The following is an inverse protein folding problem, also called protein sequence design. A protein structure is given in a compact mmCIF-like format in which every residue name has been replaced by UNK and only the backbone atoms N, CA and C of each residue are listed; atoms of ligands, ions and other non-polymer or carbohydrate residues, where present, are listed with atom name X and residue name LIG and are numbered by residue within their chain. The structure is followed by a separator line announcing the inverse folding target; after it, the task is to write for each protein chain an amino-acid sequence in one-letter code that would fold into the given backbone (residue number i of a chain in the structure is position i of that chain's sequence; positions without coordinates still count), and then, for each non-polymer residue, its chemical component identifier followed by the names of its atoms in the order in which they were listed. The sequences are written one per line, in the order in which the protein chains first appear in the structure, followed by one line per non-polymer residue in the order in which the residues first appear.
data_IF_632746634886
#
_entry.id   IF_632746634886
#
_cell.length_a   1.000
_cell.length_b   1.000
_cell.length_c   1.000
_cell.angle_alpha   90.00
_cell.angle_beta   90.00
_cell.angle_gamma   90.00
#
_symmetry.space_group_name_H-M   'P 1'
#
loop_
_entity.id
_entity.type
_entity.pdbx_description
1 polymer ?
#
# COMPACT_ATOMS: atom_id res chain seq x y z
N UNK A 1 -19.48 -4.41 1.52
CA UNK A 1 -17.79 -3.90 1.60
C UNK A 1 -17.53 -3.50 2.40
N UNK A 2 -16.49 -3.82 3.23
CA UNK A 2 -15.97 -3.25 4.39
C UNK A 2 -15.12 -2.44 4.57
N UNK A 3 -15.06 -1.42 5.17
CA UNK A 3 -14.20 0.43 5.21
C UNK A 3 -12.81 -0.18 4.61
N UNK A 4 -12.35 -1.00 5.71
CA UNK A 4 -11.10 -1.23 4.63
C UNK A 4 -10.72 -1.92 3.25
N UNK A 5 -11.66 -2.33 2.70
CA UNK A 5 -11.40 -3.14 1.29
C UNK A 5 -11.70 -1.54 0.53
N UNK A 6 -12.67 -0.36 1.15
CA UNK A 6 -12.91 0.70 0.37
C UNK A 6 -11.49 1.15 0.69
N UNK A 7 -11.11 1.60 1.55
CA UNK A 7 -10.07 2.18 1.04
C UNK A 7 -8.83 1.48 0.54
N UNK A 8 -8.60 0.38 0.90
CA UNK A 8 -7.62 -0.20 -0.11
C UNK A 8 -7.77 -0.62 -1.56
N UNK A 9 -9.18 0.00 -2.01
CA UNK A 9 -9.78 -0.08 -3.27
C UNK A 9 -9.21 1.32 -4.23
N UNK A 10 -8.87 2.56 -3.20
CA UNK A 10 -8.48 3.69 -3.50
C UNK A 10 -7.39 3.50 -3.71
N UNK A 11 -6.21 2.69 -3.21
CA UNK A 11 -5.26 2.59 -3.24
C UNK A 11 -4.49 2.44 -4.34
N UNK A 12 -5.13 0.41 -5.23
CA UNK A 12 -4.79 0.09 -5.81
C UNK A 12 -5.57 -0.61 -7.03
N UNK A 13 -7.19 0.24 -6.83
CA UNK A 13 -7.97 -0.36 -8.17
C UNK A 13 -7.27 0.72 -9.10
N UNK A 14 -7.05 1.94 -8.98
CA UNK A 14 -6.74 3.10 -10.31
C UNK A 14 -4.95 3.41 -10.42
N UNK A 15 -4.35 2.76 -9.43
CA UNK A 15 -3.14 2.63 -9.51
C UNK A 15 -2.43 1.73 -9.36
N UNK A 16 -1.84 1.29 -11.06
CA UNK A 16 -1.44 -0.22 -11.78
C UNK A 16 0.01 -0.52 -10.53
N UNK A 17 0.06 -0.29 -9.18
CA UNK A 17 1.17 -0.51 -8.65
C UNK A 17 1.60 -2.60 -8.81
N UNK A 18 0.57 -2.91 -8.87
CA UNK A 18 0.58 -4.48 -8.91
C UNK A 18 -0.77 -4.87 -10.09
N UNK A 19 -0.44 -6.25 -10.74
CA UNK A 19 -1.04 -6.86 -11.52
C UNK A 19 -2.24 -7.76 -10.57
N UNK A 20 -3.10 -8.09 -11.48
CA UNK A 20 -4.71 -8.84 -11.06
C UNK A 20 -4.97 -9.18 -9.48
N UNK A 21 -5.26 -7.14 -9.23
CA UNK A 21 -5.58 -7.04 -7.63
C UNK A 21 -6.94 -7.49 -7.48
N UNK A 22 -6.72 -8.29 -5.94
CA UNK A 22 -8.17 -8.88 -5.51
C UNK A 22 -7.94 -7.92 -4.17
N UNK A 23 -9.22 -7.65 -3.61
CA UNK A 23 -9.58 -7.55 -2.18
C UNK A 23 -10.69 -8.67 -1.53
N UNK A 24 -9.97 -8.98 -0.35
CA UNK A 24 -10.63 -10.20 0.66
C UNK A 24 -10.86 -9.24 2.27
N UNK A 25 -11.93 -8.82 2.08
CA UNK A 25 -12.37 -8.31 3.60
C UNK A 25 -11.40 -6.89 3.93
N UNK A 26 -10.06 -7.46 4.50
CA UNK A 26 -9.46 -6.78 4.89
C UNK A 26 -7.80 -6.62 4.55
N UNK A 27 -7.22 -6.85 3.63
CA UNK A 27 -6.19 -7.72 2.81
C UNK A 27 -6.92 -7.37 1.38
N UNK A 28 -5.84 -6.83 0.73
CA UNK A 28 -5.52 -6.69 -1.13
C UNK A 28 -4.36 -7.78 -1.55
N UNK A 29 -4.62 -8.29 -2.22
CA UNK A 29 -3.60 -9.05 -2.82
C UNK A 29 -3.11 -8.71 -4.47
N UNK A 30 -1.92 -8.50 -4.73
CA UNK A 30 -1.44 -8.46 -6.41
C UNK A 30 -0.36 -9.43 -6.46
N UNK A 31 -0.33 -9.26 -8.08
CA UNK A 31 0.47 -10.16 -8.56
C UNK A 31 1.90 -9.09 -8.95
N UNK A 32 3.21 -8.99 -8.88
CA UNK A 32 4.49 -8.30 -9.09
C UNK A 32 5.06 -9.06 -10.59
N UNK A 33 5.42 -10.44 -10.04
CA UNK A 33 6.36 -11.22 -11.13
C UNK A 33 5.91 -13.09 -10.78
N UNK A 34 6.25 -13.53 -11.89
CA UNK A 34 6.13 -14.71 -11.75
C UNK A 34 5.24 -15.63 -10.65
N UNK A 35 5.77 -15.97 -9.52
CA UNK A 35 5.31 -16.42 -8.39
C UNK A 35 5.27 -15.94 -6.92
N UNK A 36 5.35 -14.14 -7.09
CA UNK A 36 5.50 -13.09 -6.01
C UNK A 36 4.13 -13.10 -6.67
N UNK A 37 3.79 -12.64 -5.41
CA UNK A 37 2.46 -11.60 -4.72
C UNK A 37 2.94 -10.62 -3.95
N UNK A 38 1.68 -9.87 -3.80
CA UNK A 38 1.82 -8.98 -2.57
C UNK A 38 0.46 -8.71 -1.83
N UNK A 39 0.82 -8.62 -0.65
CA UNK A 39 -0.54 -8.79 0.10
C UNK A 39 -0.40 -7.04 1.00
N UNK A 40 -1.17 -6.60 0.93
CA UNK A 40 -1.22 -4.94 1.48
C UNK A 40 -2.49 -4.82 2.69
N UNK A 41 -2.38 -4.53 3.78
CA UNK A 41 -2.99 -4.47 5.10
C UNK A 41 -2.69 -3.31 5.99
N UNK A 42 -4.53 -2.67 6.42
CA UNK A 42 -3.79 -1.45 7.57
C UNK A 42 -4.06 -2.41 8.96
N UNK A 43 -2.67 -2.21 9.88
CA UNK A 43 -2.30 -2.48 10.71
C UNK A 43 -2.40 -1.33 11.99
N UNK A 44 -2.83 -1.86 13.45
CA UNK A 44 -2.69 -1.01 14.45
C UNK A 44 -0.79 -1.13 15.01
N UNK A 45 -0.38 -0.18 15.71
CA UNK A 45 1.11 0.05 15.90
C UNK A 45 1.22 -0.50 17.22
N UNK A 46 0.00 -0.80 18.51
CA UNK A 46 0.57 -0.92 19.58
C UNK A 46 -0.80 -0.26 20.37
N UNK A 47 -1.83 0.01 19.68
CA UNK A 47 -3.00 0.97 20.31
C UNK A 47 -4.30 -0.24 19.38
N UNK A 48 -5.03 -0.77 20.67
CA UNK A 48 -6.03 -1.41 19.90
C UNK A 48 -6.89 -0.81 19.21
N UNK A 49 -7.24 -1.16 17.66
CA UNK A 49 -8.38 -0.39 17.23
C UNK A 49 -7.94 0.62 16.58
N UNK A 50 -6.59 0.89 16.37
CA UNK A 50 -6.32 2.18 15.93
C UNK A 50 -5.42 1.78 15.29
N UNK A 51 -5.44 1.84 13.29
CA UNK A 51 -4.77 1.15 12.71
C UNK A 51 -4.54 2.70 11.56
N UNK A 52 -2.66 3.01 11.98
CA UNK A 52 -1.99 3.93 11.84
C UNK A 52 -0.93 3.62 10.84
N UNK A 53 -0.85 2.75 9.99
CA UNK A 53 0.13 1.85 9.16
C UNK A 53 -0.60 1.24 7.83
N UNK A 54 -0.09 1.08 6.94
CA UNK A 54 0.13 0.19 5.59
C UNK A 54 0.84 -1.08 5.78
N UNK A 55 0.67 -2.41 6.06
CA UNK A 55 1.58 -2.74 6.31
C UNK A 55 1.72 -3.76 4.83
N UNK A 56 2.81 -3.91 3.86
CA UNK A 56 2.94 -4.39 2.52
C UNK A 56 4.13 -5.85 2.90
N UNK A 57 3.88 -6.87 2.18
CA UNK A 57 4.22 -8.05 2.53
C UNK A 57 4.77 -8.82 0.92
N UNK A 58 5.61 -9.06 0.52
CA UNK A 58 5.48 -9.97 -0.43
C UNK A 58 5.91 -11.22 -0.16
N UNK A 59 5.75 -11.76 -1.53
CA UNK A 59 4.85 -13.69 -0.60
C UNK A 59 5.32 -14.07 -2.26
N UNK A 60 6.45 -14.87 -1.77
CA UNK A 60 6.59 -16.14 -2.82
C UNK A 60 5.10 -17.45 -2.11
N UNK A 61 4.62 -17.85 -3.36
CA UNK A 61 3.72 -18.93 -3.48
C UNK A 61 3.95 -19.81 -2.67
N UNK A 62 4.81 -20.59 -2.86
CA UNK A 62 4.99 -21.71 -2.78
C UNK A 62 6.59 -21.84 -1.40
N UNK A 63 6.43 -20.55 -1.21
CA UNK A 63 8.13 -20.14 0.04
C UNK A 63 7.38 -19.70 1.17
N UNK A 64 6.44 -18.97 1.12
CA UNK A 64 5.71 -17.55 1.92
C UNK A 64 6.04 -16.39 1.92
N UNK A 65 6.72 -15.75 3.07
CA UNK A 65 6.62 -14.22 2.84
C UNK A 65 8.08 -14.02 3.01
N UNK A 66 8.58 -13.44 1.75
CA UNK A 66 10.02 -13.14 0.89
C UNK A 66 10.51 -11.93 2.37
N UNK A 67 9.34 -10.80 2.19
CA UNK A 67 10.28 -9.58 2.86
C UNK A 67 8.80 -8.82 3.45
N UNK A 68 8.70 -7.64 4.12
CA UNK A 68 7.46 -7.18 4.68
C UNK A 68 8.18 -5.52 5.00
N UNK A 69 7.55 -4.90 4.70
CA UNK A 69 7.55 -3.03 5.02
C UNK A 69 6.34 -2.52 5.70
N UNK A 70 6.61 -1.67 6.24
CA UNK A 70 5.49 -0.97 7.24
C UNK A 70 5.67 0.39 6.94
N UNK A 71 4.27 1.18 6.59
CA UNK A 71 4.25 2.86 5.81
C UNK A 71 3.95 2.63 7.21
N UNK A 72 4.29 3.94 7.80
CA UNK A 72 3.32 4.70 8.73
C UNK A 72 2.71 5.88 8.22
N UNK A 73 1.29 6.23 8.11
CA UNK A 73 0.84 7.45 8.14
C UNK A 73 1.18 8.75 8.33
N UNK A 74 2.10 8.40 9.57
CA UNK A 74 3.16 9.48 9.96
C UNK A 74 4.12 9.81 9.34
N UNK A 75 4.58 9.43 8.69
CA UNK A 75 5.51 9.46 8.03
C UNK A 75 5.55 9.17 6.60
N UNK A 76 4.72 9.39 6.10
CA UNK A 76 4.54 9.03 4.21
C UNK A 76 3.83 10.53 4.77
N UNK A 77 2.55 10.69 5.30
CA UNK A 77 1.66 11.98 4.90
C UNK A 77 1.94 12.99 5.92
N UNK A 78 2.93 12.90 7.11
CA UNK A 78 3.06 14.00 7.85
C UNK A 78 1.84 14.00 8.84
N UNK A 79 2.08 15.14 9.62
CA UNK A 79 0.90 15.43 10.66
C UNK A 79 0.12 16.59 9.64
N UNK A 80 -1.44 16.28 9.68
CA UNK A 80 -2.36 17.35 9.16
C UNK A 80 -2.80 17.95 10.32
N UNK A 81 -2.71 19.41 9.56
CA UNK A 81 -3.41 20.48 10.25
C UNK A 81 -5.19 20.46 10.18
N UNK A 82 -5.78 20.47 11.15
CA UNK A 82 -7.29 20.22 11.32
C UNK A 82 -7.81 21.50 11.65
N UNK A 83 -9.61 21.57 11.82
CA UNK A 83 -10.02 22.82 12.58
C UNK A 83 -10.91 22.39 13.82
N UNK A 84 -10.96 21.26 13.87
CA UNK A 84 -10.84 20.86 15.24
C UNK A 84 -10.00 21.36 16.02
N UNK A 85 -10.32 21.90 17.33
CA UNK A 85 -9.80 22.59 18.16
C UNK A 85 -8.76 22.12 19.08
N UNK A 86 -9.16 20.52 19.66
CA UNK A 86 -8.96 19.39 20.26
C UNK A 86 -7.48 18.93 19.43
N UNK A 87 -7.21 19.45 18.36
CA UNK A 87 -5.66 18.89 17.85
C UNK A 87 -5.02 20.29 16.99
N UNK A 88 -4.89 21.39 18.09
CA UNK A 88 -4.28 22.56 17.71
C UNK A 88 -2.93 22.37 17.15
N UNK A 89 -2.12 21.14 17.14
CA UNK A 89 -0.89 20.84 16.60
C UNK A 89 -0.84 19.58 15.39
N UNK A 90 -2.30 19.70 14.95
CA UNK A 90 -2.49 18.73 13.99
C UNK A 90 -2.27 17.04 14.31
N UNK A 91 -3.40 16.01 13.69
CA UNK A 91 -3.45 15.41 13.45
C UNK A 91 -2.47 13.98 12.77
N UNK A 92 -1.88 12.95 13.05
CA UNK A 92 -1.30 12.33 12.41
C UNK A 92 -2.68 11.10 11.56
N UNK A 93 -2.70 11.09 10.62
CA UNK A 93 -3.96 10.26 10.09
C UNK A 93 -3.71 8.84 10.60
N UNK A 94 -4.95 8.40 10.67
CA UNK A 94 -5.23 6.95 11.41
C UNK A 94 -6.87 6.72 10.97
N UNK A 95 -7.03 5.28 10.85
CA UNK A 95 -8.37 4.94 10.63
C UNK A 95 -8.42 4.28 12.26
N UNK A 96 -9.77 4.91 12.91
CA UNK A 96 -9.91 3.89 14.18
C UNK A 96 -11.61 2.99 14.48
N UNK A 97 -11.36 2.45 15.33
CA UNK A 97 -12.89 1.67 15.47
C UNK A 97 -12.91 2.26 16.77
N UNK A 98 -13.37 2.92 16.38
CA UNK A 98 -14.52 3.30 17.97
C UNK A 98 -15.89 2.69 18.37
N UNK A 99 -16.25 2.69 19.08
CA UNK A 99 -17.68 1.66 19.32
C UNK A 99 -17.88 0.82 18.14
N UNK A 100 -18.64 0.63 17.13
CA UNK A 100 -19.46 0.20 16.13
C UNK A 100 -19.09 0.98 14.72
N UNK A 101 -18.18 1.84 14.32
CA UNK A 101 -17.82 2.97 13.47
C UNK A 101 -16.32 2.75 13.16
N UNK A 102 -15.87 2.15 12.12
CA UNK A 102 -14.57 2.02 11.84
C UNK A 102 -14.28 3.37 10.26
N UNK A 103 -13.73 4.21 10.74
CA UNK A 103 -13.71 5.29 9.77
C UNK A 103 -12.26 6.11 10.18
N UNK A 104 -11.56 7.31 8.67
CA UNK A 104 -10.66 8.14 9.66
C UNK A 104 -11.06 9.34 10.71
N UNK A 105 -10.23 8.77 10.95
CA UNK A 105 -10.43 10.32 12.10
C UNK A 105 -9.91 11.04 12.61
N UNK A 106 -10.81 12.29 12.62
CA UNK A 106 -10.62 13.93 12.26
C UNK A 106 -10.14 14.19 11.31
N UNK A 107 -9.57 13.54 10.62
CA UNK A 107 -8.66 13.96 9.28
C UNK A 107 -9.37 12.84 8.27
N UNK A 108 -9.88 13.03 7.12
CA UNK A 108 -10.11 12.40 5.80
C UNK A 108 -8.79 12.46 4.96
N UNK A 109 -8.51 11.22 4.39
CA UNK A 109 -7.61 11.05 3.38
C UNK A 109 -7.57 11.89 2.38
N UNK A 110 -7.25 12.54 1.35
CA UNK A 110 -7.78 13.39 -0.13
C UNK A 110 -7.33 11.90 -0.69
N UNK A 111 -7.75 12.64 -2.47
CA UNK A 111 -6.74 11.77 -3.23
C UNK A 111 -5.99 11.75 -3.50
N UNK A 112 -5.17 12.88 -2.85
CA UNK A 112 -3.60 13.60 -3.30
C UNK A 112 -2.52 12.47 -1.94
N UNK A 113 -3.13 12.28 -1.18
CA UNK A 113 -3.00 11.55 0.33
C UNK A 113 -2.65 9.73 -0.34
N UNK A 114 -3.66 9.56 -0.48
CA UNK A 114 -4.05 8.18 -1.30
C UNK A 114 -3.00 7.99 -2.60
N UNK A 115 -2.67 8.58 -3.52
CA UNK A 115 -1.52 8.89 -4.25
C UNK A 115 -0.11 8.58 -3.47
N UNK A 116 0.55 9.18 -2.62
CA UNK A 116 1.67 9.72 -2.29
C UNK A 116 1.52 7.89 -1.25
N UNK A 117 0.71 7.48 -0.51
CA UNK A 117 0.75 6.36 -0.12
C UNK A 117 1.10 5.26 -1.18
N UNK A 118 0.04 4.86 -2.62
CA UNK A 118 0.37 4.35 -3.46
C UNK A 118 2.08 4.15 -4.22
N UNK A 119 2.66 5.76 -4.23
CA UNK A 119 3.97 5.67 -4.65
C UNK A 119 4.79 5.16 -3.93
N UNK A 120 4.74 5.55 -1.99
CA UNK A 120 5.81 4.59 -1.69
C UNK A 120 5.60 3.35 -1.28
N UNK A 121 4.28 2.53 -1.50
CA UNK A 121 4.46 1.02 -1.71
C UNK A 121 5.49 0.70 -3.28
N UNK A 122 4.83 1.31 -4.29
CA UNK A 122 5.81 1.23 -5.93
C UNK A 122 6.81 1.45 -5.15
N UNK A 123 7.41 2.37 -5.00
CA UNK A 123 8.79 2.62 -4.76
C UNK A 123 9.75 1.48 -3.97
N UNK A 124 8.31 0.70 -2.79
CA UNK A 124 9.14 -0.77 -2.18
C UNK A 124 8.87 -1.77 -3.08
N UNK A 125 8.18 -1.74 -3.95
CA UNK A 125 7.89 -2.50 -4.64
C UNK A 125 9.09 -2.93 -5.94
N UNK A 126 9.26 -1.88 -6.28
CA UNK A 126 10.96 -1.94 -7.44
C UNK A 126 11.46 -2.29 -7.18
N UNK A 127 12.16 -2.56 -5.88
CA UNK A 127 13.49 -3.03 -5.31
C UNK A 127 13.30 -4.93 -5.78
N UNK A 128 12.19 -5.22 -6.11
CA UNK A 128 11.72 -6.67 -6.34
C UNK A 128 11.25 -7.07 -7.95
N UNK A 129 11.18 -5.76 -8.24
CA UNK A 129 10.72 -6.11 -9.73
C UNK A 129 12.37 -6.57 -10.51
N UNK A 130 11.46 -7.77 -11.46
CA UNK A 130 13.05 -8.17 -12.15
C UNK A 130 13.50 -6.83 -13.79
N UNK A 131 14.37 -6.77 -13.70
CA UNK A 131 15.12 -5.97 -14.77
C UNK A 131 14.47 -5.88 -16.09
N UNK A 132 13.27 -5.28 -16.82
CA UNK A 132 13.39 -6.03 -18.16
C UNK A 132 14.55 -5.66 -18.97
N UNK A 133 15.02 -6.75 -19.53
CA UNK A 133 16.25 -7.05 -20.05
C UNK A 133 15.53 -6.97 -21.78
N UNK A 134 15.83 -5.75 -21.94
CA UNK A 134 15.56 -4.98 -23.27
C UNK A 134 16.77 -6.15 -23.91
N UNK A 135 16.03 -6.91 -24.91
CA UNK A 135 16.97 -8.35 -25.35
C UNK A 135 17.11 -7.17 -26.68
N UNK A 136 17.97 -6.36 -27.08
CA UNK A 136 18.69 -5.98 -28.25
C UNK A 136 18.89 -6.95 -29.53
N UNK A 137 17.70 -6.65 -30.20
CA UNK A 137 17.45 -7.53 -31.50
C UNK A 137 18.99 -7.16 -32.20
N UNK A 138 19.33 -8.53 -32.64
CA UNK A 138 20.15 -8.47 -33.77
C UNK A 138 21.52 -8.57 -34.33
N UNK A 139 22.41 -9.86 -33.75
CA UNK A 139 23.47 -9.83 -34.23
C UNK A 139 23.34 -10.73 -35.48
N UNK A 140 22.85 -10.07 -36.61
CA UNK A 140 23.33 -11.24 -37.76
C UNK A 140 24.85 -11.26 -38.49
N UNK A 141 24.77 -12.94 -38.30
CA UNK A 141 26.36 -13.25 -38.85
C UNK A 141 26.50 -13.06 -40.47
N UNK A 142 27.12 -12.44 -40.83
CA UNK A 142 27.54 -11.80 -42.03
C UNK A 142 28.24 -12.96 -42.47
N UNK A 143 27.94 -13.72 -43.57
CA UNK A 143 28.31 -14.89 -44.70
C UNK A 143 29.06 -14.42 -45.51
N UNK A 144 30.61 -14.56 -45.69
CA UNK A 144 31.59 -14.57 -46.30
C UNK A 144 31.71 -16.06 -46.88
#
# INVERSE_FOLDING_TARGET
MTTFENELRKLFDHNAVFADTRFVGRTCYGKISGNICVRAEFITLGHADKYEALKISLINRTEGVIDSTVLRFSEVLGKKQVTNPNFKEGVSPHIWKYQNELEWYVYKPTPSDFEELANEVDNYLEVFREPVHEMSQGMTPQMG
#
